data_IF_123992361467
#
_entry.id   IF_123992361467
#
_cell.length_a   1.000
_cell.length_b   1.000
_cell.length_c   1.000
_cell.angle_alpha   90.00
_cell.angle_beta   90.00
_cell.angle_gamma   90.00
#
_symmetry.space_group_name_H-M   'P 1'
#
loop_
_entity.id
_entity.type
_entity.pdbx_description
1 polymer ?
#
# COMPACT_ATOMS: atom_id res chain seq x y z
N UNK A 1 -15.61 -5.16 6.11
CA UNK A 1 -14.03 -4.78 6.78
C UNK A 1 -14.24 -6.29 7.58
N UNK A 2 -13.03 -6.70 8.11
CA UNK A 2 -12.64 -7.83 8.83
C UNK A 2 -11.64 -7.43 9.71
N UNK A 3 -11.29 -8.29 10.71
CA UNK A 3 -10.79 -8.04 12.07
C UNK A 3 -9.32 -9.04 12.16
N UNK A 4 -8.13 -8.84 11.96
CA UNK A 4 -6.68 -9.25 12.43
C UNK A 4 -6.10 -8.55 13.43
N UNK A 5 -5.58 -9.28 14.43
CA UNK A 5 -4.42 -9.10 15.07
C UNK A 5 -4.88 -7.83 15.58
N UNK A 6 -5.66 -7.45 15.82
CA UNK A 6 -6.52 -6.80 16.72
C UNK A 6 -7.07 -5.35 16.32
N UNK A 7 -7.12 -4.97 15.02
CA UNK A 7 -7.18 -4.76 13.97
C UNK A 7 -8.23 -4.40 12.81
N UNK A 8 -8.90 -3.38 12.47
CA UNK A 8 -9.75 -3.77 11.53
C UNK A 8 -9.00 -3.21 10.08
N UNK A 9 -9.37 -3.90 8.78
CA UNK A 9 -8.97 -4.02 7.91
C UNK A 9 -9.57 -4.76 6.58
N UNK A 10 -9.10 -4.90 5.93
CA UNK A 10 -9.35 -6.00 4.96
C UNK A 10 -7.94 -6.88 4.12
N UNK A 11 -8.01 -7.96 3.48
CA UNK A 11 -7.48 -8.86 3.58
C UNK A 11 -8.06 -9.09 1.53
N UNK A 12 -6.83 -8.76 0.99
CA UNK A 12 -6.47 -8.59 -0.48
C UNK A 12 -5.38 -9.35 -0.82
N UNK A 13 -5.66 -10.67 -1.77
CA UNK A 13 -4.55 -11.37 -2.34
C UNK A 13 -3.76 -12.19 -1.23
N UNK A 14 -3.91 -12.31 0.33
CA UNK A 14 -3.59 -13.32 1.72
C UNK A 14 -2.87 -12.51 2.09
N UNK A 15 -2.93 -11.08 2.32
CA UNK A 15 -2.22 -9.96 2.65
C UNK A 15 -3.25 -9.16 3.66
N UNK A 16 -3.16 -9.23 4.73
CA UNK A 16 -4.40 -8.14 5.40
C UNK A 16 -4.01 -6.61 5.52
N UNK A 17 -4.59 -5.67 4.95
CA UNK A 17 -4.62 -4.13 4.84
C UNK A 17 -5.27 -3.84 6.46
N UNK A 18 -4.27 -2.96 6.83
CA UNK A 18 -5.01 -1.90 7.70
C UNK A 18 -4.62 -0.78 7.87
N UNK A 19 -5.03 0.59 8.00
CA UNK A 19 -5.03 1.64 7.77
C UNK A 19 -4.31 1.76 9.54
N UNK A 20 -4.49 1.10 10.36
CA UNK A 20 -4.26 1.21 11.56
C UNK A 20 -2.93 0.31 11.97
N UNK A 21 -2.68 -0.09 13.22
CA UNK A 21 -1.62 -0.83 13.44
C UNK A 21 -2.34 -2.00 14.37
N UNK A 22 -1.32 -2.97 14.03
CA UNK A 22 -1.56 -3.78 14.68
C UNK A 22 -1.49 -3.91 15.96
N UNK A 23 -2.03 -4.70 16.80
CA UNK A 23 -2.01 -4.91 18.25
C UNK A 23 -1.09 -6.09 18.73
N UNK A 24 -1.14 -7.19 17.96
CA UNK A 24 -0.49 -8.09 18.73
C UNK A 24 0.88 -7.42 18.06
N UNK A 25 2.32 -8.51 18.44
CA UNK A 25 3.64 -8.12 18.00
C UNK A 25 4.28 -8.79 16.53
N UNK A 26 4.61 -8.37 16.01
CA UNK A 26 5.15 -9.46 14.96
C UNK A 26 6.30 -8.87 14.25
N UNK A 27 6.87 -9.71 13.50
CA UNK A 27 8.13 -9.43 12.82
C UNK A 27 7.95 -8.40 11.88
N UNK A 28 9.36 -6.96 12.06
CA UNK A 28 8.97 -6.03 11.08
C UNK A 28 9.87 -6.65 9.79
N UNK A 29 8.83 -6.63 8.60
CA UNK A 29 10.03 -6.76 7.15
C UNK A 29 10.31 -5.53 6.56
N UNK A 30 10.05 -4.24 7.11
CA UNK A 30 10.43 -3.74 6.06
C UNK A 30 9.23 -2.79 5.87
N UNK A 31 9.66 -1.43 5.09
CA UNK A 31 8.57 -0.66 4.46
C UNK A 31 8.28 -0.70 3.06
N UNK A 32 7.13 -0.64 2.79
CA UNK A 32 6.45 -0.99 1.21
C UNK A 32 6.00 0.27 0.54
N UNK A 33 6.70 0.99 -0.29
CA UNK A 33 5.91 2.30 -1.28
C UNK A 33 6.16 2.00 -2.49
N UNK A 34 5.22 2.19 -3.20
CA UNK A 34 4.99 1.61 -4.76
C UNK A 34 3.98 2.95 -5.25
N UNK A 35 4.17 3.28 -6.81
CA UNK A 35 3.39 3.50 -7.23
C UNK A 35 3.20 3.60 -8.83
N UNK A 36 1.94 3.20 -9.03
CA UNK A 36 1.41 2.90 -10.40
C UNK A 36 1.07 4.00 -10.94
N UNK A 37 2.17 4.24 -11.97
CA UNK A 37 1.83 5.76 -13.23
C UNK A 37 1.21 4.59 -14.32
N UNK A 38 -0.12 4.00 -14.11
CA UNK A 38 -0.63 3.82 -15.57
C UNK A 38 -2.20 5.01 -15.77
N UNK A 39 -2.22 4.68 -16.61
CA UNK A 39 -4.01 5.20 -16.82
C UNK A 39 -5.10 3.99 -16.41
N UNK A 40 -6.15 4.17 -15.79
CA UNK A 40 -7.15 3.34 -15.56
C UNK A 40 -6.31 2.25 -14.44
N UNK A 41 -5.31 3.17 -13.48
CA UNK A 41 -5.07 2.19 -12.31
C UNK A 41 -6.15 2.42 -11.48
N UNK A 42 -6.06 1.61 -10.09
CA UNK A 42 -6.98 1.89 -9.02
C UNK A 42 -5.96 0.67 -8.28
N UNK A 43 -6.93 1.55 -6.95
CA UNK A 43 -6.71 1.03 -5.82
C UNK A 43 -6.23 -1.07 -5.55
N UNK A 44 -7.30 -1.50 -6.19
CA UNK A 44 -7.16 -2.90 -6.53
C UNK A 44 -5.60 -2.98 -6.98
N UNK A 45 -5.17 -2.51 -7.76
CA UNK A 45 -3.68 -2.72 -8.50
C UNK A 45 -3.03 -2.33 -7.60
N UNK A 46 -3.00 -1.18 -7.04
CA UNK A 46 -2.02 -0.81 -5.68
C UNK A 46 -1.89 -2.17 -4.39
N UNK A 47 -2.70 -2.43 -4.31
CA UNK A 47 -3.12 -3.40 -3.04
C UNK A 47 -2.69 -4.76 -3.89
N UNK A 48 -2.68 -5.24 -5.25
CA UNK A 48 -2.38 -6.15 -5.67
C UNK A 48 -0.79 -6.04 -5.32
N UNK A 49 -0.46 -5.32 -5.64
CA UNK A 49 1.53 -4.88 -5.81
C UNK A 49 2.11 -5.26 -4.92
N UNK A 50 1.54 -3.98 -3.97
CA UNK A 50 1.98 -3.57 -2.16
C UNK A 50 1.55 -5.33 -2.10
N UNK A 51 0.97 -6.43 -1.93
CA UNK A 51 0.63 -7.98 -1.30
C UNK A 51 1.72 -8.31 -2.13
N UNK A 52 2.21 -8.51 -3.24
CA UNK A 52 3.40 -9.85 -3.77
C UNK A 52 4.38 -8.86 -3.25
N UNK A 53 4.89 -7.56 -3.05
CA UNK A 53 5.83 -7.05 -2.53
C UNK A 53 6.02 -7.78 -0.90
N UNK A 54 4.89 -7.78 -0.21
CA UNK A 54 5.13 -8.43 1.21
C UNK A 54 5.06 -9.75 1.14
N UNK A 55 4.55 -10.97 0.39
CA UNK A 55 5.03 -11.72 0.26
C UNK A 55 6.46 -12.38 -0.25
N UNK A 56 7.04 -11.60 -0.87
CA UNK A 56 8.63 -11.77 -0.96
C UNK A 56 9.35 -11.44 0.19
N UNK A 57 9.05 -10.43 1.00
CA UNK A 57 9.69 -10.26 2.26
C UNK A 57 8.77 -11.19 3.44
N UNK A 58 8.34 -12.04 2.87
CA UNK A 58 7.71 -12.92 4.05
C UNK A 58 6.55 -12.54 5.24
N UNK A 59 6.32 -10.78 4.80
CA UNK A 59 5.15 -10.59 5.56
C UNK A 59 3.29 -11.26 4.91
N UNK A 60 2.55 -10.74 5.99
CA UNK A 60 1.25 -11.88 5.94
C UNK A 60 0.35 -9.89 6.08
N UNK A 61 0.87 -8.83 6.66
CA UNK A 61 0.16 -7.81 7.32
C UNK A 61 0.68 -6.47 6.50
N UNK A 62 -0.14 -5.93 6.11
CA UNK A 62 0.82 -4.13 5.77
C UNK A 62 -0.36 -3.21 6.26
N UNK A 63 0.43 -2.61 7.97
CA UNK A 63 -0.14 -2.05 8.77
C UNK A 63 0.38 -0.47 8.63
N UNK A 64 -0.48 0.32 8.71
CA UNK A 64 -0.48 2.01 8.46
C UNK A 64 -0.38 1.97 6.51
N UNK A 65 -1.49 1.16 6.80
CA UNK A 65 -1.55 1.34 4.93
C UNK A 65 -1.58 2.86 4.59
N UNK A 66 -1.56 3.31 3.32
CA UNK A 66 -1.65 4.70 2.86
C UNK A 66 -1.78 4.89 1.28
N UNK A 67 -3.09 4.90 0.96
CA UNK A 67 -2.97 4.82 -0.86
C UNK A 67 -4.06 6.24 -1.08
N UNK A 68 -3.45 6.64 -2.23
CA UNK A 68 -3.95 7.47 -2.90
C UNK A 68 -3.55 7.53 -4.60
N UNK A 69 -4.75 8.76 -5.10
CA UNK A 69 -3.93 9.31 -6.04
C UNK A 69 -3.35 10.30 -5.98
N UNK A 70 -2.08 9.91 -6.38
CA UNK A 70 -0.82 11.08 -6.12
C UNK A 70 -1.24 12.26 -7.28
N UNK A 71 -2.23 13.33 -6.71
CA UNK A 71 -2.08 14.54 -7.57
C UNK A 71 -0.73 15.43 -7.47
N UNK A 72 -0.17 15.56 -8.95
CA UNK A 72 1.31 16.45 -8.87
C UNK A 72 1.09 17.53 -8.38
N UNK A 73 2.12 18.56 -7.52
CA UNK A 73 2.00 19.44 -7.28
C UNK A 73 2.35 20.31 -8.26
N UNK A 74 1.54 21.34 -8.76
CA UNK A 74 1.41 22.35 -9.91
C UNK A 74 2.77 22.99 -10.75
N UNK A 75 3.82 22.75 -9.65
CA UNK A 75 5.17 23.03 -9.84
C UNK A 75 6.20 22.16 -10.34
N UNK A 76 5.87 20.50 -10.05
CA UNK A 76 6.25 19.17 -10.40
C UNK A 76 5.41 19.20 -12.17
N UNK A 77 4.57 19.36 -12.24
CA UNK A 77 3.46 19.67 -13.50
C UNK A 77 4.60 20.48 -14.79
N UNK A 78 4.40 22.03 -13.82
CA UNK A 78 5.59 22.84 -14.90
C UNK A 78 6.97 22.12 -15.03
N UNK A 79 7.55 21.72 -14.16
CA UNK A 79 8.66 21.31 -14.65
C UNK A 79 9.31 20.21 -15.61
N UNK A 80 8.07 19.37 -15.51
CA UNK A 80 8.37 17.80 -15.97
C UNK A 80 6.92 17.84 -17.41
N UNK A 81 6.45 18.90 -17.36
CA UNK A 81 5.14 18.79 -18.40
C UNK A 81 4.46 17.28 -18.87
N UNK A 82 4.14 16.52 -17.91
CA UNK A 82 3.52 15.26 -17.71
C UNK A 82 2.10 15.89 -16.98
N UNK A 83 1.67 15.92 -17.77
CA UNK A 83 -0.14 16.59 -17.71
C UNK A 83 -0.86 15.36 -17.73
N UNK A 84 -0.78 14.49 -18.12
CA UNK A 84 -1.72 13.12 -17.98
C UNK A 84 -1.07 11.91 -17.09
N UNK A 85 -0.36 12.25 -16.11
CA UNK A 85 0.46 11.61 -14.57
C UNK A 85 -0.46 11.26 -13.89
N UNK A 86 -1.63 10.81 -13.96
CA UNK A 86 -2.41 10.56 -12.48
C UNK A 86 -1.92 8.67 -12.31
N UNK A 87 -0.94 8.91 -11.08
CA UNK A 87 -0.08 7.74 -10.43
C UNK A 87 -0.83 7.47 -9.38
N UNK A 88 -1.28 5.97 -9.03
CA UNK A 88 -1.43 5.74 -7.35
C UNK A 88 -0.52 5.41 -6.87
N UNK A 89 -0.45 5.55 -5.29
CA UNK A 89 0.70 5.32 -5.12
C UNK A 89 -0.13 4.44 -3.38
N UNK A 90 0.65 3.74 -3.10
CA UNK A 90 0.62 3.24 -1.87
C UNK A 90 1.84 2.53 -0.79
N UNK A 91 1.57 3.36 0.56
CA UNK A 91 2.71 2.98 1.25
C UNK A 91 2.17 1.88 2.50
N UNK A 92 2.62 1.46 3.18
CA UNK A 92 2.99 0.82 4.50
C UNK A 92 3.83 0.25 4.62
N UNK A 93 3.73 -0.85 6.23
CA UNK A 93 5.04 -1.35 6.59
C UNK A 93 4.28 -2.84 6.98
N UNK A 94 5.18 -3.40 5.89
CA UNK A 94 5.29 -5.01 6.12
C UNK A 94 5.41 -5.47 7.39
N UNK A 95 4.63 -6.52 7.62
CA UNK A 95 4.67 -6.96 9.17
C UNK A 95 3.98 -8.29 9.06
N UNK A 96 5.09 -9.63 9.71
CA UNK A 96 5.20 -10.71 9.54
C UNK A 96 4.39 -11.38 11.38
N UNK A 97 2.81 -11.51 11.22
CA UNK A 97 2.17 -11.90 12.06
C UNK A 97 1.75 -13.61 12.15
N UNK A 98 2.09 -14.25 13.18
CA UNK A 98 2.02 -15.59 13.36
C UNK A 98 0.39 -15.75 14.24
#
# INVERSE_FOLDING_TARGET
MEEFAGTVGNWHAGVFFTEGSVRVGGDPRGRIEIEISRQNSNLTEVKTEMARHAKIKGANVIQNFQYGQKAHKWWEVVFTFKWDTESWHGAGDAISVQ
#
